data_IF_993499612395
#
_entry.id   IF_993499612395
#
_cell.length_a   1.000
_cell.length_b   1.000
_cell.length_c   1.000
_cell.angle_alpha   90.00
_cell.angle_beta   90.00
_cell.angle_gamma   90.00
#
_symmetry.space_group_name_H-M   'P 1'
#
loop_
_entity.id
_entity.type
_entity.pdbx_description
1 polymer ?
#
# COMPACT_ATOMS: atom_id res chain seq x y z
N UNK A 1 5.64 -6.97 -24.00
CA UNK A 1 7.37 -7.17 -23.55
C UNK A 1 7.52 -8.53 -22.82
N UNK A 2 8.08 -9.23 -23.10
CA UNK A 2 8.37 -10.77 -22.30
C UNK A 2 8.76 -10.26 -20.56
N UNK A 3 8.46 -10.79 -20.11
CA UNK A 3 9.28 -10.44 -18.75
C UNK A 3 10.25 -11.50 -18.66
N UNK A 4 11.80 -11.31 -18.64
CA UNK A 4 12.71 -12.35 -18.34
C UNK A 4 13.97 -12.49 -17.47
N UNK A 5 14.28 -13.31 -16.67
CA UNK A 5 15.20 -12.69 -16.11
C UNK A 5 14.74 -12.25 -14.38
N UNK A 6 15.93 -11.33 -13.95
CA UNK A 6 15.45 -11.20 -12.80
C UNK A 6 13.94 -10.07 -12.31
N UNK A 7 13.75 -9.76 -13.76
CA UNK A 7 12.59 -8.84 -13.73
C UNK A 7 11.37 -9.48 -13.50
N UNK A 8 11.37 -10.51 -13.70
CA UNK A 8 10.10 -11.40 -13.12
C UNK A 8 9.82 -11.23 -11.66
N UNK A 9 10.90 -11.22 -10.67
CA UNK A 9 11.00 -11.71 -9.60
C UNK A 9 10.32 -9.92 -8.81
N UNK A 10 11.23 -8.98 -9.36
CA UNK A 10 10.33 -7.65 -9.21
C UNK A 10 9.04 -7.30 -9.30
N UNK A 11 8.60 -7.86 -10.67
CA UNK A 11 6.88 -7.81 -11.32
C UNK A 11 6.13 -8.69 -10.27
N UNK A 12 6.95 -9.93 -9.77
CA UNK A 12 6.00 -10.66 -9.19
C UNK A 12 5.67 -10.16 -7.32
N UNK A 13 6.78 -9.08 -6.75
CA UNK A 13 7.13 -9.01 -5.46
C UNK A 13 6.27 -7.74 -5.62
N UNK A 14 6.07 -6.76 -6.97
CA UNK A 14 5.38 -5.33 -6.81
C UNK A 14 4.02 -5.85 -7.11
N UNK A 15 3.72 -6.86 -7.71
CA UNK A 15 2.19 -7.03 -7.51
C UNK A 15 1.69 -8.15 -6.78
N UNK A 16 2.55 -8.80 -5.44
CA UNK A 16 2.38 -9.01 -4.43
C UNK A 16 1.74 -7.83 -3.43
N UNK A 17 2.66 -7.12 -3.73
CA UNK A 17 2.21 -6.33 -2.58
C UNK A 17 1.47 -4.94 -3.15
N UNK A 18 1.12 -4.62 -4.05
CA UNK A 18 -0.54 -4.16 -4.59
C UNK A 18 -1.45 -5.16 -4.22
N UNK A 19 -1.82 -5.90 -4.20
CA UNK A 19 -2.80 -6.94 -4.53
C UNK A 19 -3.07 -7.39 -2.99
N UNK A 20 -2.14 -8.13 -2.27
CA UNK A 20 -2.40 -7.54 -0.37
C UNK A 20 -2.60 -6.31 -0.25
N UNK A 21 -1.70 -5.27 -0.32
CA UNK A 21 -2.07 -3.86 0.54
C UNK A 21 -3.47 -3.43 -0.22
N UNK A 22 -4.01 -3.20 -0.92
CA UNK A 22 -5.37 -3.15 -1.28
C UNK A 22 -6.61 -4.37 -0.36
N UNK A 23 -6.28 -5.27 -0.27
CA UNK A 23 -6.77 -6.54 0.38
C UNK A 23 -7.19 -5.88 1.81
N UNK A 24 -5.51 -5.91 2.38
CA UNK A 24 -5.47 -5.34 3.80
C UNK A 24 -6.20 -3.94 3.85
N UNK A 25 -6.07 -2.67 3.02
CA UNK A 25 -7.12 -1.47 2.80
C UNK A 25 -8.68 -1.96 3.31
N UNK A 26 -9.06 -2.96 2.13
CA UNK A 26 -10.46 -3.18 2.23
C UNK A 26 -11.30 -3.68 3.24
N UNK A 27 -10.21 -4.91 4.19
CA UNK A 27 -10.66 -5.76 5.20
C UNK A 27 -10.40 -4.70 6.51
N UNK A 28 -9.04 -3.17 6.20
CA UNK A 28 -9.40 -2.40 7.49
C UNK A 28 -10.18 -1.95 7.42
N UNK A 29 -10.83 -1.47 6.14
CA UNK A 29 -12.13 -0.51 6.07
C UNK A 29 -13.41 -0.57 6.81
N UNK A 30 -13.70 -2.27 5.90
CA UNK A 30 -15.23 -2.94 5.80
C UNK A 30 -15.39 -3.93 7.49
N UNK A 31 -14.04 -4.52 8.09
CA UNK A 31 -14.19 -4.69 9.16
C UNK A 31 -13.78 -4.21 10.32
N UNK A 32 -14.63 -4.77 11.37
CA UNK A 32 -14.82 -3.76 12.73
C UNK A 32 -15.40 -5.27 13.55
N UNK A 33 -14.73 -5.27 14.92
CA UNK A 33 -15.64 -6.61 15.74
C UNK A 33 -16.73 -5.84 16.64
N UNK A 34 -17.93 -6.43 16.53
CA UNK A 34 -19.00 -6.25 17.38
C UNK A 34 -18.88 -6.68 18.80
N UNK A 35 -19.11 -5.71 20.27
CA UNK A 35 -19.79 -4.17 19.55
C UNK A 35 -19.18 -2.85 19.36
N UNK A 36 -17.55 -3.12 18.96
CA UNK A 36 -16.59 -1.99 18.42
C UNK A 36 -16.85 -1.22 17.28
N UNK A 37 -18.09 -2.24 16.70
CA UNK A 37 -18.30 -1.01 15.47
C UNK A 37 -19.34 -0.06 15.55
N UNK A 38 -20.02 0.08 16.95
CA UNK A 38 -21.26 1.11 17.35
C UNK A 38 -20.42 2.46 17.53
N UNK A 39 -19.59 2.19 18.07
CA UNK A 39 -18.67 3.60 18.45
C UNK A 39 -17.03 3.51 17.41
N UNK A 40 -17.30 3.30 16.08
CA UNK A 40 -15.92 3.36 15.65
C UNK A 40 -15.16 3.70 15.87
N UNK A 41 -15.47 5.19 15.66
CA UNK A 41 -14.47 6.66 15.69
C UNK A 41 -13.74 6.72 17.45
N UNK A 42 -14.18 6.50 18.43
CA UNK A 42 -13.22 5.75 19.39
C UNK A 42 -12.52 4.49 19.45
N UNK A 43 -13.30 3.53 19.35
CA UNK A 43 -12.43 1.85 19.18
C UNK A 43 -11.55 2.17 18.24
N UNK A 44 -11.64 2.60 17.14
CA UNK A 44 -10.95 2.47 15.51
C UNK A 44 -10.50 4.11 15.49
N UNK A 45 -9.51 4.75 16.25
CA UNK A 45 -9.41 6.02 15.56
C UNK A 45 -8.57 6.37 14.51
N UNK A 46 -7.67 5.57 14.43
CA UNK A 46 -6.41 5.21 13.18
C UNK A 46 -6.90 4.47 11.97
N UNK A 47 -8.35 3.93 11.77
CA UNK A 47 -9.28 3.18 10.85
C UNK A 47 -8.85 3.55 9.78
N UNK A 48 -9.51 4.87 9.17
CA UNK A 48 -9.27 5.71 7.90
C UNK A 48 -7.92 5.79 7.71
N UNK A 49 -6.90 6.27 8.65
CA UNK A 49 -5.47 6.58 7.71
C UNK A 49 -4.99 5.46 7.52
N UNK A 50 -5.08 4.63 8.58
CA UNK A 50 -4.50 2.51 7.99
C UNK A 50 -4.75 2.18 6.61
N UNK A 51 -6.45 2.49 6.66
CA UNK A 51 -6.31 1.98 5.06
C UNK A 51 -6.17 2.75 3.95
N UNK A 52 -5.98 4.44 4.16
CA UNK A 52 -5.59 4.89 3.43
C UNK A 52 -3.39 4.71 3.15
N UNK A 53 -3.17 4.39 4.31
CA UNK A 53 -1.62 4.13 3.98
C UNK A 53 -1.27 2.23 3.28
N UNK A 54 -2.33 1.55 3.45
CA UNK A 54 -2.09 0.89 2.96
C UNK A 54 -2.67 0.56 1.91
N UNK A 55 -3.55 2.03 0.75
CA UNK A 55 -4.18 1.83 -0.27
C UNK A 55 -2.90 2.59 -0.82
N UNK A 56 -2.12 3.10 -0.23
CA UNK A 56 -0.80 4.14 -0.73
C UNK A 56 0.09 2.88 -1.43
N UNK A 57 0.85 1.65 -0.91
CA UNK A 57 1.05 0.52 -1.55
C UNK A 57 0.51 0.16 -2.64
N UNK A 58 -0.43 0.07 -3.54
CA UNK A 58 -0.87 0.28 -5.09
C UNK A 58 -0.21 0.79 -5.84
N UNK A 59 0.12 2.14 -5.20
CA UNK A 59 0.86 3.24 -6.22
C UNK A 59 2.22 3.15 -7.25
N UNK A 60 2.92 1.54 -6.69
CA UNK A 60 4.06 1.26 -7.55
C UNK A 60 3.84 0.39 -8.29
N UNK A 61 1.89 -0.45 -8.56
CA UNK A 61 1.61 -0.65 -9.77
C UNK A 61 1.90 0.20 -11.06
N UNK A 62 2.44 1.29 -10.91
CA UNK A 62 2.43 2.31 -12.53
C UNK A 62 3.39 1.75 -13.02
N UNK A 63 4.68 1.00 -12.13
CA UNK A 63 5.67 0.13 -12.81
C UNK A 63 5.02 -1.11 -13.58
N UNK A 64 4.44 -1.91 -13.16
CA UNK A 64 3.59 -2.93 -13.81
C UNK A 64 3.31 -2.81 -15.30
N UNK A 65 2.36 -1.52 -15.65
CA UNK A 65 1.83 -0.84 -16.34
C UNK A 65 2.95 0.09 -17.24
N UNK A 66 4.46 0.32 -17.18
CA UNK A 66 5.01 0.67 -17.69
C UNK A 66 6.66 0.54 -17.58
N UNK A 67 6.71 -0.94 -17.50
CA UNK A 67 8.45 -1.69 -17.02
C UNK A 67 9.33 -1.47 -18.28
N UNK A 68 8.81 -0.59 -19.12
CA UNK A 68 9.61 -0.12 -20.07
C UNK A 68 9.78 0.99 -20.08
N UNK A 69 9.61 1.88 -18.82
CA UNK A 69 10.15 3.19 -18.45
C UNK A 69 10.77 3.14 -17.22
N UNK A 70 12.35 3.49 -17.21
CA UNK A 70 13.20 3.76 -16.39
C UNK A 70 13.02 4.41 -15.14
N UNK A 71 11.92 5.75 -15.57
CA UNK A 71 11.18 6.77 -14.05
C UNK A 71 10.11 5.65 -13.60
N UNK A 72 9.45 5.13 -14.03
CA UNK A 72 8.53 4.08 -13.52
C UNK A 72 9.23 3.31 -12.45
N UNK A 73 10.40 2.83 -13.14
CA UNK A 73 11.17 1.76 -11.93
C UNK A 73 11.93 2.52 -11.35
N UNK A 74 12.38 3.49 -11.25
CA UNK A 74 13.14 4.47 -9.87
C UNK A 74 12.23 4.72 -9.25
N UNK A 75 10.79 5.09 -9.83
CA UNK A 75 9.64 5.40 -8.80
C UNK A 75 9.27 4.34 -7.57
N UNK A 76 9.01 3.26 -8.53
CA UNK A 76 8.77 2.39 -7.53
C UNK A 76 9.80 1.66 -6.31
N UNK A 77 11.45 1.76 -7.03
CA UNK A 77 12.49 1.38 -5.53
C UNK A 77 12.49 2.60 -4.70
N UNK A 78 12.29 4.21 -4.75
CA UNK A 78 12.81 4.72 -3.90
C UNK A 78 10.88 5.22 -3.16
N UNK A 79 10.11 4.12 -3.72
CA UNK A 79 8.43 4.79 -3.53
C UNK A 79 8.86 4.60 -1.68
N UNK A 80 9.15 3.35 -0.90
CA UNK A 80 8.96 3.32 0.64
C UNK A 80 9.78 4.29 1.04
N UNK A 81 11.01 4.48 0.62
CA UNK A 81 11.86 5.69 1.37
C UNK A 81 10.80 6.97 1.63
N UNK A 82 10.07 6.88 0.87
CA UNK A 82 9.17 8.19 0.29
C UNK A 82 8.05 8.21 1.14
N UNK A 83 7.09 6.95 1.15
CA UNK A 83 6.38 6.45 1.93
C UNK A 83 6.35 6.40 3.78
N UNK A 84 7.07 5.78 3.81
CA UNK A 84 7.51 5.04 5.28
C UNK A 84 7.67 6.24 6.26
N UNK A 85 8.43 7.70 6.08
CA UNK A 85 9.05 8.93 7.18
C UNK A 85 7.43 9.34 6.91
N UNK A 86 6.52 9.45 6.10
CA UNK A 86 5.62 10.19 6.23
C UNK A 86 4.04 9.55 6.96
N UNK A 87 4.15 8.03 6.45
CA UNK A 87 3.27 7.25 7.15
C UNK A 87 3.22 7.19 8.63
N UNK A 88 4.54 7.33 9.30
CA UNK A 88 5.13 6.88 10.62
C UNK A 88 4.82 8.47 11.62
N UNK A 89 5.11 9.44 10.90
CA UNK A 89 4.70 10.96 11.40
C UNK A 89 3.23 10.80 11.60
N UNK A 90 2.04 10.55 10.30
CA UNK A 90 0.94 10.66 10.58
C UNK A 90 0.79 9.27 11.56
N UNK A 91 0.61 8.60 11.76
CA UNK A 91 0.44 7.50 12.66
C UNK A 91 0.71 7.74 14.14
N UNK A 92 1.70 8.41 14.39
CA UNK A 92 1.87 8.70 15.70
C UNK A 92 1.58 10.48 16.13
N UNK A 93 0.85 11.33 14.81
CA UNK A 93 0.33 12.28 15.61
C UNK A 93 -1.19 11.86 16.11
N UNK A 94 -1.18 12.37 17.38
CA UNK A 94 -2.27 12.51 18.46
C UNK A 94 -3.34 13.78 17.74
#
# INVERSE_FOLDING_TARGET
MIIQGPEIYYAASCLILVVTSLFCALVRYFHMCRPFDEEETYFYPARKLITIIYACFALPVVWLFRMDSPDAYFFMRVFLMLLLPGAGVLSFRR
#
